data_IF_134910078660
#
_entry.id   IF_134910078660
#
_cell.length_a   1.000
_cell.length_b   1.000
_cell.length_c   1.000
_cell.angle_alpha   90.00
_cell.angle_beta   90.00
_cell.angle_gamma   90.00
#
_symmetry.space_group_name_H-M   'P 1'
#
loop_
_entity.id
_entity.type
_entity.pdbx_description
1 polymer ?
#
# COMPACT_ATOMS: atom_id res chain seq x y z
N UNK A 1 6.68 66.32 44.05
CA UNK A 1 6.29 65.55 44.13
C UNK A 1 5.47 64.78 42.73
N UNK A 2 6.52 63.75 42.30
CA UNK A 2 5.87 63.75 40.57
C UNK A 2 5.88 62.04 40.72
N UNK A 3 4.21 61.50 40.69
CA UNK A 3 4.20 60.32 40.51
C UNK A 3 4.95 59.03 39.23
N UNK A 4 5.39 58.35 39.85
CA UNK A 4 6.10 57.55 38.92
C UNK A 4 5.31 56.30 37.64
N UNK A 5 5.28 56.30 36.80
CA UNK A 5 4.06 55.43 35.99
C UNK A 5 4.60 54.30 35.87
N UNK A 6 4.56 53.43 36.35
CA UNK A 6 4.94 51.82 35.84
C UNK A 6 3.78 51.46 34.20
N UNK A 7 4.92 51.24 33.63
CA UNK A 7 4.53 51.00 32.27
C UNK A 7 4.75 49.27 32.41
N UNK A 8 3.17 48.62 32.27
CA UNK A 8 3.54 47.23 32.52
C UNK A 8 2.89 47.09 30.89
N UNK A 9 4.46 46.05 30.09
CA UNK A 9 4.31 45.55 28.84
C UNK A 9 3.86 44.23 28.87
N UNK A 10 2.78 44.30 28.40
CA UNK A 10 1.75 42.86 28.62
C UNK A 10 2.10 42.55 27.33
N UNK A 11 3.16 40.81 27.46
CA UNK A 11 3.62 39.89 26.64
C UNK A 11 2.30 39.00 26.22
N UNK A 12 1.65 39.68 24.81
CA UNK A 12 1.21 38.69 24.54
C UNK A 12 1.94 37.10 23.76
N UNK A 13 1.21 36.38 24.43
CA UNK A 13 2.00 35.26 24.10
C UNK A 13 1.52 34.36 22.99
N UNK A 14 1.64 34.59 21.79
CA UNK A 14 0.68 34.33 20.58
C UNK A 14 1.19 32.61 20.60
N UNK A 15 0.68 31.86 20.89
CA UNK A 15 0.19 30.60 20.42
C UNK A 15 -0.09 29.78 19.23
N UNK A 16 0.98 30.06 18.52
CA UNK A 16 1.21 29.50 16.87
C UNK A 16 0.98 27.96 17.18
N UNK A 17 -0.11 27.78 17.31
CA UNK A 17 -0.45 26.01 16.89
C UNK A 17 -0.41 25.58 15.94
N UNK A 18 0.78 25.04 15.95
CA UNK A 18 1.26 24.64 14.64
C UNK A 18 0.27 23.01 13.99
N UNK A 19 -0.72 23.29 13.44
CA UNK A 19 -1.66 22.10 13.28
C UNK A 19 -0.86 21.12 12.49
N UNK A 20 -0.12 20.45 12.89
CA UNK A 20 0.82 19.37 12.50
C UNK A 20 -0.17 18.26 11.70
N UNK A 21 -1.03 18.24 10.54
CA UNK A 21 -1.54 17.34 9.45
C UNK A 21 -0.58 16.02 9.82
N UNK A 22 -1.61 15.44 10.77
CA UNK A 22 -1.26 13.85 11.01
C UNK A 22 -1.19 12.84 9.52
N UNK A 23 -0.05 12.68 9.04
CA UNK A 23 0.07 12.21 8.04
C UNK A 23 -0.72 10.67 7.86
N UNK A 24 -1.73 10.86 6.79
CA UNK A 24 -2.71 9.71 6.72
C UNK A 24 -1.98 8.33 6.80
N UNK A 25 -2.19 7.69 7.97
CA UNK A 25 -1.89 6.30 8.33
C UNK A 25 -2.55 5.35 6.94
N UNK A 26 -1.65 4.11 6.91
CA UNK A 26 -1.78 2.73 5.90
C UNK A 26 -3.13 2.52 5.93
N UNK A 27 -3.51 2.69 7.61
CA UNK A 27 -4.84 1.43 7.73
C UNK A 27 -5.99 2.34 7.70
N UNK A 28 -5.73 3.59 7.61
CA UNK A 28 -6.75 4.51 7.22
C UNK A 28 -6.90 4.96 5.78
N UNK A 29 -7.01 3.97 4.66
CA UNK A 29 -6.79 3.87 3.27
C UNK A 29 -8.13 2.86 3.25
N UNK A 30 -9.16 3.21 2.34
CA UNK A 30 -10.34 2.57 2.02
C UNK A 30 -10.00 2.41 0.68
N UNK A 31 -10.22 0.71 0.38
CA UNK A 31 -10.48 0.03 -0.71
C UNK A 31 -10.68 -1.06 -0.39
N UNK A 32 -11.73 -1.57 -1.54
CA UNK A 32 -12.68 -2.74 -1.30
C UNK A 32 -12.05 -4.02 -1.64
N UNK A 33 -12.38 -5.25 -1.62
CA UNK A 33 -12.34 -6.55 -2.57
C UNK A 33 -12.73 -6.76 -4.14
N UNK A 34 -12.22 -8.14 -4.18
CA UNK A 34 -12.66 -7.86 -5.39
C UNK A 34 -14.67 -8.04 -5.81
N UNK A 35 -14.96 -8.57 -4.59
CA UNK A 35 -16.16 -8.62 -4.68
C UNK A 35 -16.99 -7.45 -3.95
N UNK A 36 -16.00 -6.38 -4.09
CA UNK A 36 -16.79 -5.28 -3.59
C UNK A 36 -16.98 -5.12 -2.23
N UNK A 37 -16.65 -5.68 -1.37
CA UNK A 37 -16.85 -5.66 0.21
C UNK A 37 -15.37 -4.68 0.46
N UNK A 38 -15.67 -3.61 1.55
CA UNK A 38 -14.39 -3.04 2.07
C UNK A 38 -13.46 -3.69 2.77
N UNK A 39 -12.44 -3.43 2.70
CA UNK A 39 -11.12 -4.43 3.32
C UNK A 39 -10.69 -3.44 4.81
N UNK A 40 -11.17 -3.29 5.73
CA UNK A 40 -10.22 -3.13 6.81
C UNK A 40 -8.94 -3.52 7.11
N UNK A 41 -8.25 -2.24 6.44
CA UNK A 41 -6.65 -2.11 6.68
C UNK A 41 -5.62 -2.76 8.32
N UNK A 42 -6.80 -2.03 9.14
CA UNK A 42 -6.46 -2.08 10.23
C UNK A 42 -6.44 -3.19 11.31
N UNK A 43 -7.13 -4.10 10.40
CA UNK A 43 -7.22 -5.68 11.11
C UNK A 43 -5.66 -6.21 10.91
N UNK A 44 -5.09 -5.65 9.87
CA UNK A 44 -3.47 -6.20 9.61
C UNK A 44 -2.58 -5.55 10.43
N UNK A 45 -2.78 -4.51 11.96
CA UNK A 45 -1.99 -4.19 12.74
C UNK A 45 -1.05 -5.55 12.89
N UNK A 46 0.27 -5.20 13.32
CA UNK A 46 1.00 -6.38 13.89
C UNK A 46 1.37 -7.24 12.74
N UNK A 47 0.89 -7.36 11.69
CA UNK A 47 1.32 -8.18 10.49
C UNK A 47 2.16 -7.26 9.41
N UNK A 48 3.25 -7.84 8.90
CA UNK A 48 3.37 -7.38 7.79
C UNK A 48 2.43 -7.42 6.28
N UNK A 49 2.74 -6.41 5.63
CA UNK A 49 1.61 -6.44 4.52
C UNK A 49 2.60 -5.93 2.92
N UNK A 50 1.95 -7.13 2.15
CA UNK A 50 2.90 -7.26 0.57
C UNK A 50 1.69 -6.64 -0.44
N UNK A 51 1.52 -5.20 -0.83
CA UNK A 51 1.28 -5.04 -2.03
C UNK A 51 1.72 -5.30 -3.55
N UNK A 52 0.42 -5.89 -3.99
CA UNK A 52 1.50 -6.53 -5.28
C UNK A 52 0.24 -6.04 -6.51
N UNK A 53 0.84 -5.42 -7.21
CA UNK A 53 -0.16 -4.83 -8.28
C UNK A 53 0.07 -5.74 -9.48
N UNK A 54 -1.29 -6.72 -9.85
CA UNK A 54 -1.05 -7.57 -10.64
C UNK A 54 -2.03 -7.97 -11.86
N UNK A 55 -1.69 -8.92 -12.62
CA UNK A 55 -2.36 -9.04 -14.30
C UNK A 55 -2.50 -10.08 -14.56
N UNK A 56 -3.78 -10.70 -15.10
CA UNK A 56 -3.81 -11.95 -15.50
C UNK A 56 -2.99 -12.18 -16.77
N UNK A 57 -2.26 -11.35 -17.67
CA UNK A 57 -2.07 -11.69 -19.05
C UNK A 57 -0.57 -10.65 -19.24
N UNK A 58 0.62 -10.51 -18.15
CA UNK A 58 1.68 -10.58 -18.11
C UNK A 58 2.00 -11.74 -17.77
N UNK A 59 4.03 -11.33 -18.57
CA UNK A 59 4.93 -12.14 -18.89
C UNK A 59 5.53 -12.49 -17.29
N UNK A 60 4.95 -11.78 -16.37
CA UNK A 60 4.96 -11.84 -14.85
C UNK A 60 3.96 -12.64 -13.87
N UNK A 61 2.83 -12.95 -14.95
CA UNK A 61 1.59 -13.82 -14.04
C UNK A 61 2.11 -14.96 -13.19
N UNK A 62 3.76 -16.04 -14.02
CA UNK A 62 3.82 -16.89 -12.97
C UNK A 62 4.20 -16.32 -11.48
N UNK A 63 4.42 -15.40 -10.99
CA UNK A 63 4.71 -14.99 -10.17
C UNK A 63 3.77 -15.02 -8.93
N UNK A 64 2.21 -15.46 -9.45
CA UNK A 64 1.18 -15.74 -8.70
C UNK A 64 1.44 -17.14 -7.74
N UNK A 65 2.01 -17.89 -8.09
CA UNK A 65 2.39 -19.66 -7.43
C UNK A 65 3.21 -19.10 -6.43
N UNK A 66 4.58 -17.89 -6.47
CA UNK A 66 5.10 -17.76 -5.30
C UNK A 66 4.56 -16.65 -4.22
N UNK A 67 3.55 -15.74 -4.79
CA UNK A 67 3.10 -15.37 -3.97
C UNK A 67 1.60 -16.37 -3.16
N UNK A 68 1.33 -16.94 -3.54
CA UNK A 68 1.03 -18.17 -2.65
C UNK A 68 1.61 -19.10 -2.02
N UNK A 69 2.58 -18.83 -2.45
CA UNK A 69 3.65 -19.75 -1.38
C UNK A 69 4.25 -18.88 0.10
N UNK A 70 3.98 -17.63 -0.39
CA UNK A 70 4.57 -16.75 0.56
C UNK A 70 3.28 -16.51 1.66
N UNK A 71 2.08 -16.50 0.75
CA UNK A 71 0.74 -16.27 1.85
C UNK A 71 1.15 -17.69 2.55
N UNK A 72 0.77 -18.41 2.51
CA UNK A 72 0.89 -20.09 3.00
C UNK A 72 2.19 -20.11 4.13
N UNK A 73 3.08 -19.96 3.94
CA UNK A 73 4.10 -19.94 5.02
C UNK A 73 4.51 -18.97 5.81
N UNK A 74 3.80 -17.82 5.20
CA UNK A 74 3.70 -17.12 6.36
C UNK A 74 2.49 -15.88 6.36
N UNK A 75 1.50 -17.11 7.09
CA UNK A 75 -0.04 -16.34 7.14
C UNK A 75 0.05 -15.90 8.76
N UNK A 76 0.51 -16.07 9.35
CA UNK A 76 0.84 -15.45 11.04
C UNK A 76 0.91 -14.07 10.95
N UNK A 77 2.31 -13.91 9.90
CA UNK A 77 2.79 -12.97 10.30
C UNK A 77 2.65 -11.90 8.88
N UNK A 78 2.13 -12.33 7.67
CA UNK A 78 1.96 -11.57 6.51
C UNK A 78 0.52 -11.95 5.82
N UNK A 79 0.50 -10.59 5.72
CA UNK A 79 -0.85 -10.42 4.69
C UNK A 79 -0.03 -9.99 3.21
N UNK A 80 -0.80 -10.81 1.94
CA UNK A 80 -0.76 -10.40 0.75
C UNK A 80 -1.76 -10.12 0.46
N UNK A 81 -1.48 -9.26 -0.51
CA UNK A 81 -2.87 -8.22 -0.81
C UNK A 81 -2.43 -8.55 -2.75
N UNK A 82 -3.34 -8.71 -3.32
CA UNK A 82 -2.92 -8.58 -4.86
C UNK A 82 -4.04 -7.66 -5.30
N UNK A 83 -3.46 -6.57 -6.35
CA UNK A 83 -3.98 -5.33 -6.73
C UNK A 83 -4.07 -5.21 -8.14
N UNK A 84 -5.21 -5.99 -8.75
CA UNK A 84 -5.46 -5.98 -10.41
C UNK A 84 -5.77 -4.58 -10.78
N UNK A 85 -4.68 -4.13 -11.97
CA UNK A 85 -4.53 -3.00 -12.66
C UNK A 85 -4.40 -3.15 -14.14
N UNK A 86 -5.04 -2.52 -15.00
CA UNK A 86 -5.19 -2.38 -16.45
C UNK A 86 -4.36 -1.49 -17.32
N UNK A 87 -3.55 -0.53 -16.39
CA UNK A 87 -2.56 0.54 -16.96
C UNK A 87 -1.62 0.18 -17.74
N UNK A 88 -1.21 -1.39 -17.17
CA UNK A 88 0.04 -1.83 -18.38
C UNK A 88 -0.24 -2.58 -19.00
N UNK A 89 0.22 -2.09 -20.16
CA UNK A 89 -0.58 -3.35 -21.85
C UNK A 89 -1.86 -3.64 -21.77
N UNK A 90 -2.48 -3.06 -21.21
CA UNK A 90 -3.58 -3.44 -21.01
C UNK A 90 -4.51 -4.98 -20.78
N UNK A 91 -3.36 -5.78 -20.05
CA UNK A 91 -3.37 -6.85 -19.41
C UNK A 91 -4.04 -7.28 -18.02
N UNK A 92 -5.30 -6.56 -17.55
CA UNK A 92 -5.71 -6.90 -16.94
C UNK A 92 -7.45 -6.56 -16.96
N UNK A 93 -7.80 -7.02 -18.58
CA UNK A 93 -8.86 -6.41 -19.16
C UNK A 93 -10.00 -7.30 -18.32
N UNK A 94 -10.04 -8.15 -18.01
CA UNK A 94 -11.19 -9.11 -16.89
C UNK A 94 -11.90 -8.19 -15.89
N UNK A 95 -13.50 -8.58 -15.93
CA UNK A 95 -14.15 -8.16 -14.45
C UNK A 95 -14.00 -8.84 -13.42
N UNK A 96 -14.56 -8.14 -12.23
CA UNK A 96 -14.18 -8.74 -11.23
C UNK A 96 -14.38 -10.55 -11.01
N UNK A 97 -15.25 -11.08 -11.65
CA UNK A 97 -15.47 -12.88 -11.81
C UNK A 97 -14.71 -13.21 -12.31
N UNK A 98 -14.14 -12.62 -13.27
CA UNK A 98 -13.58 -13.36 -14.59
C UNK A 98 -11.58 -13.71 -13.86
N UNK A 99 -11.79 -12.22 -13.27
CA UNK A 99 -10.16 -11.92 -12.53
C UNK A 99 -10.24 -13.00 -11.79
N UNK A 100 -11.32 -13.35 -10.56
CA UNK A 100 -11.37 -14.09 -9.76
C UNK A 100 -11.02 -15.56 -9.97
N UNK A 101 -12.06 -15.92 -10.88
CA UNK A 101 -11.99 -17.08 -11.55
C UNK A 101 -10.34 -17.82 -12.32
N UNK A 102 -9.76 -16.55 -12.61
CA UNK A 102 -8.29 -16.43 -13.39
C UNK A 102 -7.38 -16.80 -12.09
N UNK A 103 -7.68 -16.25 -11.29
CA UNK A 103 -6.32 -16.48 -10.16
C UNK A 103 -6.89 -17.78 -9.29
N UNK A 104 -8.11 -18.41 -8.89
CA UNK A 104 -8.35 -19.59 -8.48
C UNK A 104 -8.37 -21.23 -9.05
N UNK A 105 -8.28 -20.41 -10.46
CA UNK A 105 -8.26 -22.17 -11.14
C UNK A 105 -7.14 -22.26 -11.43
N UNK A 106 -6.46 -21.56 -11.98
CA UNK A 106 -4.79 -21.14 -12.39
C UNK A 106 -4.07 -21.24 -11.11
N UNK A 107 -4.13 -20.29 -10.36
CA UNK A 107 -2.80 -20.30 -9.25
C UNK A 107 -3.51 -20.74 -8.12
N UNK A 108 -4.91 -21.12 -7.70
CA UNK A 108 -4.89 -21.96 -6.53
C UNK A 108 -5.31 -20.34 -5.47
N UNK A 109 -5.36 -19.25 -5.91
CA UNK A 109 -5.15 -17.78 -4.97
C UNK A 109 -5.89 -18.12 -4.08
N UNK A 110 -5.71 -17.97 -2.24
CA UNK A 110 -6.61 -17.89 -1.32
C UNK A 110 -6.30 -16.38 -0.90
N UNK A 111 -5.17 -15.70 -1.10
CA UNK A 111 -4.96 -14.57 -0.74
C UNK A 111 -5.57 -13.26 -1.37
N UNK A 112 -5.73 -12.53 -0.13
CA UNK A 112 -6.92 -10.99 -0.65
C UNK A 112 -6.35 -10.45 -1.64
N UNK A 113 -7.30 -10.17 -2.91
CA UNK A 113 -7.41 -10.00 -3.98
C UNK A 113 -8.26 -8.20 -4.19
N UNK A 114 -7.76 -7.19 -4.58
CA UNK A 114 -8.74 -6.16 -4.09
C UNK A 114 -9.25 -5.73 -5.82
N UNK A 115 -10.21 -4.48 -5.28
CA UNK A 115 -11.38 -4.31 -6.79
C UNK A 115 -9.95 -3.64 -7.87
N UNK A 116 -10.31 -3.70 -9.00
CA UNK A 116 -9.44 -3.08 -10.07
C UNK A 116 -9.18 -1.59 -10.17
N UNK A 117 -7.94 -1.17 -9.44
CA UNK A 117 -7.64 0.35 -9.30
C UNK A 117 -6.50 0.90 -10.51
N UNK A 118 -6.38 2.11 -10.44
CA UNK A 118 -5.18 2.99 -11.10
C UNK A 118 -4.33 3.10 -10.08
N UNK A 119 -2.67 2.32 -10.71
CA UNK A 119 -1.84 2.58 -9.25
C UNK A 119 -0.90 3.89 -9.90
N UNK A 120 -1.10 4.43 -10.81
CA UNK A 120 -0.36 5.82 -11.36
C UNK A 120 -1.36 6.78 -11.82
N UNK A 121 -1.16 8.24 -12.66
CA UNK A 121 -1.51 9.14 -12.84
C UNK A 121 -2.65 9.58 -12.72
N UNK A 122 -3.06 10.41 -12.88
CA UNK A 122 -4.26 11.44 -12.31
C UNK A 122 -5.42 10.94 -11.66
N UNK A 123 -5.70 10.01 -12.05
CA UNK A 123 -6.52 8.60 -11.34
C UNK A 123 -5.74 7.70 -10.27
N UNK A 124 -4.74 8.22 -9.61
CA UNK A 124 -4.44 7.23 -9.04
C UNK A 124 -4.51 7.03 -7.42
N UNK A 125 -5.05 5.89 -7.44
CA UNK A 125 -5.90 5.25 -5.66
C UNK A 125 -5.13 5.91 -4.88
N UNK A 126 -5.54 6.35 -3.75
CA UNK A 126 -5.30 6.40 -2.69
C UNK A 126 -4.03 5.89 -1.98
N UNK A 127 -4.56 4.66 -1.89
CA UNK A 127 -3.74 3.16 -1.56
C UNK A 127 -2.05 3.91 -1.91
N UNK A 128 -2.12 3.52 -3.62
CA UNK A 128 -1.48 3.94 -4.21
C UNK A 128 -0.23 5.10 -4.45
N UNK A 129 -0.95 6.25 -3.96
CA UNK A 129 -0.95 7.40 -3.61
C UNK A 129 -0.07 7.60 -2.60
N UNK A 130 -0.24 6.94 -1.28
CA UNK A 130 0.81 6.74 -0.21
C UNK A 130 2.05 5.82 -0.63
N UNK A 131 1.68 4.27 -0.87
CA UNK A 131 2.81 3.98 -1.60
C UNK A 131 3.96 4.14 -1.75
N UNK A 132 3.50 5.17 -3.09
CA UNK A 132 4.54 5.55 -3.64
C UNK A 132 5.31 7.27 -3.39
N UNK A 133 4.45 8.10 -2.27
CA UNK A 133 4.35 9.49 -2.09
C UNK A 133 5.77 9.48 -0.59
N UNK A 134 6.84 10.14 -0.84
CA UNK A 134 7.32 9.98 0.60
C UNK A 134 6.86 11.05 1.53
N UNK A 135 6.18 12.30 0.65
CA UNK A 135 5.17 13.17 2.16
C UNK A 135 4.04 12.28 2.80
N UNK A 136 3.86 11.42 1.80
CA UNK A 136 3.03 10.39 2.87
C UNK A 136 2.85 9.26 3.38
N UNK A 137 3.95 8.78 3.01
CA UNK A 137 4.68 7.54 3.61
C UNK A 137 5.52 7.49 4.34
N UNK A 138 6.03 8.71 4.34
CA UNK A 138 7.21 8.73 5.71
C UNK A 138 8.85 8.63 4.73
N UNK A 139 8.74 7.83 4.06
CA UNK A 139 10.21 7.07 3.87
C UNK A 139 10.83 7.41 2.49
N UNK A 140 10.13 7.13 1.27
CA UNK A 140 10.61 7.79 -0.35
C UNK A 140 9.30 7.24 -1.13
N UNK A 141 10.01 8.48 -1.87
CA UNK A 141 9.60 8.59 -3.79
C UNK A 141 9.74 7.10 -4.52
N UNK A 142 8.77 6.85 -5.27
CA UNK A 142 8.66 5.66 -6.28
C UNK A 142 7.58 6.19 -7.32
N UNK A 143 7.65 5.24 -8.31
CA UNK A 143 6.81 4.52 -9.64
C UNK A 143 6.17 3.51 -9.68
N UNK A 144 4.99 3.36 -10.00
CA UNK A 144 5.31 1.63 -10.10
C UNK A 144 5.44 1.90 -12.24
N UNK A 145 6.46 0.92 -12.44
CA UNK A 145 6.73 0.82 -13.80
C UNK A 145 5.98 -0.19 -14.70
N UNK A 146 5.80 -1.04 -14.03
CA UNK A 146 5.11 -2.24 -14.68
C UNK A 146 4.67 -3.12 -13.41
N UNK A 147 3.51 -3.88 -14.11
CA UNK A 147 2.59 -5.46 -13.30
C UNK A 147 3.91 -5.63 -12.37
N UNK A 148 3.35 -6.20 -11.37
CA UNK A 148 4.11 -7.01 -10.31
C UNK A 148 4.72 -6.46 -9.53
N UNK A 149 4.93 -5.23 -9.34
CA UNK A 149 5.77 -4.24 -8.62
C UNK A 149 5.26 -4.59 -7.11
N UNK A 150 6.32 -4.50 -6.41
CA UNK A 150 5.63 -4.91 -4.94
C UNK A 150 5.93 -4.02 -3.69
N UNK A 151 5.32 -3.72 -2.24
CA UNK A 151 5.65 -2.64 -1.55
C UNK A 151 5.30 -3.35 -0.16
N UNK A 152 6.28 -3.88 0.55
CA UNK A 152 5.95 -4.16 1.77
C UNK A 152 6.52 -3.08 2.74
N UNK A 153 5.52 -3.68 3.46
CA UNK A 153 5.29 -2.41 4.96
C UNK A 153 5.08 -3.48 6.14
N UNK A 154 5.90 -2.76 7.52
CA UNK A 154 6.15 -3.59 8.59
C UNK A 154 4.67 -3.68 9.16
N UNK A 155 5.40 -4.03 10.67
CA UNK A 155 3.97 -4.37 11.83
C UNK A 155 3.85 -3.24 12.22
N UNK A 156 3.89 -1.93 11.79
CA UNK A 156 3.68 -0.71 12.39
C UNK A 156 2.82 0.37 11.68
N UNK A 157 2.62 -0.39 10.18
CA UNK A 157 2.14 0.08 8.71
C UNK A 157 3.19 1.20 8.35
N UNK A 158 4.44 0.69 8.64
CA UNK A 158 5.13 2.08 7.87
C UNK A 158 5.51 1.14 6.14
N UNK A 159 6.12 2.01 5.67
CA UNK A 159 6.76 1.46 4.19
C UNK A 159 8.54 0.46 4.46
N UNK A 160 8.97 -0.23 4.34
CA UNK A 160 9.85 -1.13 4.26
C UNK A 160 11.02 -0.38 3.08
N UNK A 161 10.10 -0.90 2.14
CA UNK A 161 10.71 -1.25 1.12
C UNK A 161 10.01 -1.30 -0.58
N UNK A 162 10.18 -1.03 -1.73
CA UNK A 162 9.25 -1.65 -2.76
C UNK A 162 10.39 -2.51 -3.93
N UNK A 163 9.99 -3.22 -4.66
CA UNK A 163 10.96 -4.48 -5.95
C UNK A 163 10.06 -4.11 -6.95
N UNK A 164 10.67 -4.08 -8.00
CA UNK A 164 10.37 -4.40 -9.45
C UNK A 164 9.83 -5.76 -10.03
N UNK A 165 9.08 -5.78 -10.56
CA UNK A 165 9.07 -6.68 -11.31
C UNK A 165 9.41 -7.86 -11.55
N UNK A 166 10.57 -7.76 -11.81
CA UNK A 166 11.75 -8.77 -11.74
C UNK A 166 12.61 -9.37 -10.41
N UNK A 167 12.11 -8.97 -9.35
CA UNK A 167 12.25 -9.10 -8.00
C UNK A 167 11.21 -10.58 -7.49
N UNK A 168 11.55 -11.45 -8.13
CA UNK A 168 10.78 -12.65 -7.11
C UNK A 168 9.85 -12.71 -5.91
N UNK A 169 9.04 -12.69 -5.63
CA UNK A 169 8.08 -12.84 -4.53
C UNK A 169 8.95 -13.57 -3.14
N UNK A 170 9.50 -14.53 -3.97
CA UNK A 170 10.21 -15.77 -2.71
C UNK A 170 11.48 -15.08 -2.41
N UNK A 171 12.82 -14.04 -3.16
CA UNK A 171 13.64 -13.82 -3.48
C UNK A 171 14.12 -13.65 -1.99
N UNK A 172 15.46 -13.40 -1.52
CA UNK A 172 16.33 -13.09 -0.15
C UNK A 172 15.70 -11.75 0.11
N UNK A 173 16.37 -10.90 -0.73
CA UNK A 173 15.53 -9.54 -0.87
C UNK A 173 14.22 -9.17 0.10
N UNK A 174 12.96 -9.60 -0.25
CA UNK A 174 11.90 -9.62 0.18
C UNK A 174 11.75 -10.45 1.64
N UNK A 175 12.41 -12.29 1.70
CA UNK A 175 12.01 -13.51 2.66
C UNK A 175 13.35 -12.32 3.92
N UNK A 176 14.27 -11.93 4.18
CA UNK A 176 15.29 -11.28 4.94
C UNK A 176 14.32 -10.46 5.88
N UNK A 177 13.14 -9.65 5.22
CA UNK A 177 11.98 -8.98 6.61
C UNK A 177 10.86 -10.01 6.88
N UNK A 178 10.69 -11.32 6.30
CA UNK A 178 9.48 -12.14 6.85
C UNK A 178 9.81 -13.00 7.88
#
# INVERSE_FOLDING_TARGET
MKPLSIFIKTLTITNKSSKMSSKKSIYDIEINSLQGKPINLSLFKGKKILFVNVASKCGFTPQYKELQKLHNLYEESLVVIGVPCNQFGKQEPGNSTEINEFCQVNYGVSFLITEKISVKGNEQHPLYSWLTKKNKNGRKNSSVKWNFQKYLINEDGELIDYYYSITSPTSSKIKKYL
#
